data_IF_788946195093
#
_entry.id   IF_788946195093
#
_cell.length_a   1.000
_cell.length_b   1.000
_cell.length_c   1.000
_cell.angle_alpha   90.00
_cell.angle_beta   90.00
_cell.angle_gamma   90.00
#
_symmetry.space_group_name_H-M   'P 1'
#
loop_
_entity.id
_entity.type
_entity.pdbx_description
1 polymer ?
#
# COMPACT_ATOMS: atom_id res chain seq x y z
N UNK A 1 -0.78 20.21 7.46
CA UNK A 1 -2.05 19.41 7.23
C UNK A 1 -1.54 18.93 5.99
N UNK A 2 -1.78 17.35 5.51
CA UNK A 2 -1.83 16.67 4.15
C UNK A 2 -2.41 17.57 3.27
N UNK A 3 -1.83 17.50 2.11
CA UNK A 3 -2.31 17.55 0.95
C UNK A 3 -3.44 16.79 0.02
N UNK A 4 -4.57 17.09 0.17
CA UNK A 4 -5.63 16.04 -0.15
C UNK A 4 -5.85 16.63 -1.42
N UNK A 5 -6.84 16.26 -2.49
CA UNK A 5 -6.98 17.15 -3.78
C UNK A 5 -7.33 16.54 -4.70
N UNK A 6 -8.37 17.13 -5.55
CA UNK A 6 -9.45 16.76 -6.56
C UNK A 6 -8.44 16.88 -7.73
N UNK A 7 -8.81 16.58 -8.93
CA UNK A 7 -8.39 16.54 -9.73
C UNK A 7 -9.39 16.66 -11.53
N UNK A 8 -9.13 17.06 -12.37
CA UNK A 8 -10.18 16.94 -13.28
C UNK A 8 -9.25 15.88 -14.80
N UNK A 9 -10.58 14.73 -14.99
CA UNK A 9 -10.01 13.81 -16.03
C UNK A 9 -10.60 13.65 -16.64
N UNK A 10 -10.83 13.63 -17.71
CA UNK A 10 -11.87 13.39 -19.16
C UNK A 10 -13.04 13.95 -18.67
N UNK A 11 -13.39 14.68 -17.96
CA UNK A 11 -14.92 16.09 -17.77
C UNK A 11 -15.22 15.62 -16.56
N UNK A 12 -14.41 14.73 -15.73
CA UNK A 12 -14.90 14.21 -14.48
C UNK A 12 -13.94 14.81 -13.56
N UNK A 13 -15.02 15.17 -11.87
CA UNK A 13 -14.12 15.61 -10.71
C UNK A 13 -13.68 14.07 -9.90
N UNK A 14 -12.72 14.28 -10.06
CA UNK A 14 -11.93 12.68 -9.08
C UNK A 14 -11.58 12.80 -7.93
N UNK A 15 -11.58 12.65 -6.87
CA UNK A 15 -11.72 13.33 -5.41
C UNK A 15 -11.49 11.95 -4.38
N UNK A 16 -10.52 12.42 -3.73
CA UNK A 16 -10.40 11.37 -2.57
C UNK A 16 -11.44 11.17 -1.86
N UNK A 17 -11.33 9.48 -1.61
CA UNK A 17 -12.47 9.00 -0.44
C UNK A 17 -11.94 8.41 0.35
N UNK A 18 -11.92 9.37 1.98
CA UNK A 18 -10.94 9.08 2.71
C UNK A 18 -12.15 8.72 3.97
N UNK A 19 -11.90 7.20 4.78
CA UNK A 19 -12.50 7.41 5.94
C UNK A 19 -12.42 7.96 7.31
N UNK A 20 -13.43 8.89 8.04
CA UNK A 20 -13.36 9.75 8.61
C UNK A 20 -12.71 9.56 10.08
N UNK A 21 -12.20 8.58 10.09
CA UNK A 21 -10.96 8.05 11.09
C UNK A 21 -9.46 7.57 10.78
N UNK A 22 -9.06 7.55 9.37
CA UNK A 22 -7.73 7.93 8.63
C UNK A 22 -6.99 8.60 9.18
N UNK A 23 -5.58 7.92 9.58
CA UNK A 23 -4.61 9.45 10.48
C UNK A 23 -3.82 9.56 9.12
N UNK A 24 -3.81 10.58 8.40
CA UNK A 24 -3.42 11.77 7.18
C UNK A 24 -2.09 12.27 8.34
N UNK A 25 -0.60 11.69 7.59
CA UNK A 25 0.59 12.86 8.20
C UNK A 25 1.01 14.37 7.58
N UNK A 26 1.51 15.26 8.45
CA UNK A 26 0.92 16.68 7.71
C UNK A 26 1.03 16.81 6.04
N UNK A 27 2.18 16.19 5.44
CA UNK A 27 3.09 16.53 4.29
C UNK A 27 2.81 15.30 3.81
N UNK A 28 1.60 14.07 3.74
CA UNK A 28 1.09 13.10 3.17
C UNK A 28 0.08 13.77 1.76
N UNK A 29 0.37 12.93 0.86
CA UNK A 29 -0.24 13.81 -0.84
C UNK A 29 -1.00 12.85 -1.06
N UNK A 30 -2.68 13.15 -0.99
CA UNK A 30 -3.45 11.78 -1.67
C UNK A 30 -4.25 12.76 -2.95
N UNK A 31 -4.49 12.34 -4.19
CA UNK A 31 -4.62 13.13 -5.13
C UNK A 31 -5.44 12.41 -6.21
N UNK A 32 -6.42 13.00 -6.43
CA UNK A 32 -7.37 12.19 -7.83
C UNK A 32 -7.96 10.98 -6.76
N UNK A 33 -7.94 10.15 -7.91
CA UNK A 33 -9.22 8.69 -7.68
C UNK A 33 -8.96 7.65 -6.66
N UNK A 34 -8.61 8.16 -4.87
CA UNK A 34 -8.14 7.15 -4.37
C UNK A 34 -9.20 6.92 -3.18
N UNK A 35 -9.10 5.89 -2.85
CA UNK A 35 -10.50 5.71 -1.57
C UNK A 35 -9.54 4.67 -0.61
N UNK A 36 -9.73 5.06 0.70
CA UNK A 36 -8.45 4.73 2.05
C UNK A 36 -9.68 3.96 2.80
N UNK A 37 -9.56 2.89 3.54
CA UNK A 37 -10.80 2.62 4.25
C UNK A 37 -10.34 2.72 5.95
N UNK A 38 -11.23 2.19 6.91
CA UNK A 38 -11.18 2.80 8.16
C UNK A 38 -10.10 2.22 8.88
N UNK A 39 -9.10 2.61 9.92
CA UNK A 39 -8.72 2.42 11.05
C UNK A 39 -7.35 2.25 9.78
N UNK A 40 -6.73 2.93 8.69
CA UNK A 40 -5.54 3.48 7.78
C UNK A 40 -5.02 4.40 8.01
N UNK A 41 -3.62 4.46 7.79
CA UNK A 41 -2.90 5.78 8.22
C UNK A 41 -1.86 5.75 7.21
N UNK A 42 -1.51 7.01 6.70
CA UNK A 42 -0.99 7.13 5.79
C UNK A 42 0.41 8.61 6.07
N UNK A 43 1.30 8.20 6.15
CA UNK A 43 2.55 8.79 6.96
C UNK A 43 3.77 9.71 6.32
N UNK A 44 4.53 10.45 6.79
CA UNK A 44 5.00 11.16 6.11
C UNK A 44 5.48 11.53 4.71
N UNK A 45 5.66 12.11 3.79
CA UNK A 45 6.48 12.27 2.78
C UNK A 45 5.65 11.11 1.97
N UNK A 46 4.47 9.89 2.26
CA UNK A 46 3.41 9.66 1.40
C UNK A 46 2.98 9.85 0.43
N UNK A 47 2.87 9.61 -0.90
CA UNK A 47 2.05 10.12 -2.07
C UNK A 47 1.40 9.03 -2.50
N UNK A 48 -0.17 9.22 -2.68
CA UNK A 48 -0.80 8.29 -3.26
C UNK A 48 -1.71 9.11 -4.40
N UNK A 49 -1.56 8.84 -5.74
CA UNK A 49 -1.68 9.86 -6.80
C UNK A 49 -2.85 9.08 -7.69
N UNK A 50 -3.78 9.42 -7.39
CA UNK A 50 -4.90 8.29 -8.66
C UNK A 50 -5.53 9.29 -9.87
N UNK A 51 -4.14 9.80 -10.39
CA UNK A 51 -5.03 10.88 -11.12
C UNK A 51 -5.21 9.99 -13.02
N UNK A 52 -4.60 8.99 -12.80
CA UNK A 52 -3.93 8.48 -14.16
C UNK A 52 -5.33 7.15 -14.18
N UNK A 53 -5.29 6.65 -12.99
CA UNK A 53 -5.93 5.00 -12.46
C UNK A 53 -6.47 5.18 -11.18
N UNK A 54 -7.47 4.56 -10.80
CA UNK A 54 -7.87 4.20 -9.32
C UNK A 54 -6.83 3.61 -8.49
N UNK A 55 -6.98 3.90 -6.78
CA UNK A 55 -5.92 3.49 -5.94
C UNK A 55 -7.21 3.19 -5.11
N UNK A 56 -6.97 1.98 -4.41
CA UNK A 56 -7.89 1.21 -3.30
C UNK A 56 -7.02 0.61 -2.30
N UNK A 57 -7.12 1.81 -1.37
CA UNK A 57 -6.60 0.83 -0.05
C UNK A 57 -7.89 0.50 0.84
N UNK A 58 -7.86 -0.63 1.38
CA UNK A 58 -8.33 -1.47 2.52
C UNK A 58 -8.31 -0.67 4.07
N UNK A 59 -9.05 -1.11 5.25
CA UNK A 59 -9.18 -1.25 6.56
C UNK A 59 -7.75 -1.46 7.02
N UNK A 60 -7.36 -0.56 7.67
CA UNK A 60 -6.34 -1.03 8.94
C UNK A 60 -5.11 -0.91 8.18
N UNK A 61 -4.96 -0.57 7.15
CA UNK A 61 -3.47 -0.44 6.26
C UNK A 61 -2.47 0.46 6.78
N UNK A 62 -1.61 0.36 6.98
CA UNK A 62 -0.02 1.38 7.07
C UNK A 62 0.57 1.71 5.79
N UNK A 63 0.34 2.90 5.11
CA UNK A 63 1.68 3.14 4.04
C UNK A 63 2.61 4.41 5.08
N UNK A 64 3.54 3.02 4.89
CA UNK A 64 4.88 4.07 5.34
C UNK A 64 5.40 5.74 5.17
N UNK A 65 6.19 5.81 5.66
CA UNK A 65 6.86 7.39 5.21
C UNK A 65 7.63 7.14 4.09
N UNK A 66 7.61 8.24 3.20
CA UNK A 66 8.24 8.12 1.95
C UNK A 66 7.48 7.44 0.67
N UNK A 67 6.37 6.17 0.99
CA UNK A 67 6.17 5.64 0.01
C UNK A 67 5.11 6.22 -1.36
N UNK A 68 5.35 5.54 -2.47
CA UNK A 68 4.53 6.23 -3.60
C UNK A 68 4.22 4.74 -4.08
N UNK A 69 2.40 5.70 -4.12
CA UNK A 69 2.09 4.30 -4.86
C UNK A 69 0.94 5.44 -6.20
N UNK A 70 1.56 4.61 -7.61
CA UNK A 70 0.95 5.36 -8.31
C UNK A 70 0.40 3.92 -9.70
N UNK A 71 0.07 4.33 -10.36
CA UNK A 71 -0.75 3.56 -11.85
C UNK A 71 -0.57 3.96 -12.89
N UNK A 72 -0.72 2.77 -13.98
CA UNK A 72 -0.52 3.69 -15.34
C UNK A 72 -1.54 3.68 -15.99
N UNK A 73 -1.72 4.75 -16.82
CA UNK A 73 -2.99 5.51 -17.39
C UNK A 73 -3.44 3.69 -18.12
N UNK A 74 -4.99 4.12 -18.02
CA UNK A 74 -5.70 2.57 -18.48
C UNK A 74 -5.25 1.60 -18.84
N UNK A 75 -4.12 1.17 -17.71
CA UNK A 75 -3.98 0.00 -17.50
C UNK A 75 -3.46 -0.71 -16.46
N UNK A 76 -3.15 -0.13 -15.33
CA UNK A 76 -3.12 -1.00 -14.52
C UNK A 76 -3.48 0.09 -13.15
N UNK A 77 -4.46 -0.46 -12.12
CA UNK A 77 -5.07 0.22 -10.79
C UNK A 77 -4.52 0.00 -9.50
N UNK A 78 -3.74 0.04 -8.55
CA UNK A 78 -3.49 -0.57 -7.19
C UNK A 78 -4.58 -1.03 -6.44
N UNK A 79 -4.91 -2.54 -5.59
CA UNK A 79 -5.85 -2.15 -4.66
C UNK A 79 -4.59 -3.01 -3.39
N UNK A 80 -5.24 -2.34 -2.74
CA UNK A 80 -4.51 -3.02 -1.17
C UNK A 80 -5.91 -3.70 -0.36
N UNK A 81 -5.93 -5.22 0.11
CA UNK A 81 -6.37 -5.37 1.18
C UNK A 81 -6.75 -5.24 2.65
N UNK A 82 -7.31 -5.53 3.23
CA UNK A 82 -7.06 -4.93 4.51
C UNK A 82 -6.10 -5.75 5.65
N UNK A 83 -5.47 -4.84 6.47
CA UNK A 83 -4.38 -4.86 7.41
C UNK A 83 -2.97 -5.21 6.45
N UNK A 84 -2.76 -4.73 5.04
CA UNK A 84 -1.82 -4.72 4.41
C UNK A 84 -0.57 -3.59 4.87
N UNK A 85 0.44 -4.33 5.40
CA UNK A 85 1.77 -2.87 5.57
C UNK A 85 2.64 -2.66 4.76
N UNK A 86 2.65 -1.41 3.95
CA UNK A 86 3.82 -0.82 3.24
C UNK A 86 4.84 -0.35 4.06
N UNK A 87 5.95 -0.85 4.13
CA UNK A 87 7.01 -0.59 4.80
C UNK A 87 7.43 1.14 3.83
N UNK A 88 8.52 1.14 4.76
CA UNK A 88 9.24 2.97 4.24
C UNK A 88 9.75 3.10 3.36
N UNK A 89 9.62 3.50 2.44
CA UNK A 89 10.16 4.07 0.66
C UNK A 89 9.79 3.61 -0.25
N UNK A 90 8.73 2.44 0.21
CA UNK A 90 8.13 1.17 -1.04
C UNK A 90 7.02 1.96 -2.10
N UNK A 91 7.62 1.84 -3.46
CA UNK A 91 7.20 2.30 -4.35
C UNK A 91 6.21 0.75 -5.07
N UNK A 92 5.09 1.23 -5.15
CA UNK A 92 3.58 0.32 -5.72
C UNK A 92 3.31 1.22 -6.94
N UNK A 93 3.50 0.57 -8.28
CA UNK A 93 3.20 0.72 -9.71
C UNK A 93 2.09 -0.23 -10.37
N UNK A 94 1.05 0.10 -10.20
CA UNK A 94 0.19 -0.65 -10.57
C UNK A 94 -0.41 -2.39 -9.85
N UNK A 95 0.16 -2.86 -9.26
CA UNK A 95 0.14 -4.24 -8.48
C UNK A 95 -0.95 -4.19 -7.71
N UNK A 96 -1.83 -5.52 -7.23
CA UNK A 96 -2.76 -5.71 -6.57
C UNK A 96 -2.08 -6.56 -5.03
N UNK A 97 -2.34 -6.09 -3.91
CA UNK A 97 -1.84 -6.96 -2.78
C UNK A 97 -3.04 -7.47 -1.72
N UNK A 98 -3.60 -8.55 -1.51
CA UNK A 98 -4.21 -9.00 -0.89
C UNK A 98 -4.38 -8.67 0.76
N UNK A 99 -5.05 -9.37 1.41
CA UNK A 99 -5.00 -8.89 3.33
C UNK A 99 -3.96 -9.70 3.90
N UNK A 100 -3.34 -8.87 4.80
CA UNK A 100 -2.46 -8.94 5.99
C UNK A 100 -1.10 -9.25 5.22
N UNK A 101 -0.94 -9.01 4.33
CA UNK A 101 0.19 -8.72 2.89
C UNK A 101 1.39 -7.83 3.86
N UNK A 102 2.68 -8.25 3.57
CA UNK A 102 3.76 -7.14 4.02
C UNK A 102 4.71 -6.67 2.87
N UNK A 103 4.65 -5.31 2.45
CA UNK A 103 5.70 -4.64 1.82
C UNK A 103 6.92 -4.32 2.46
N UNK A 104 8.28 -4.89 2.39
CA UNK A 104 9.12 -4.40 2.93
C UNK A 104 9.62 -3.19 2.88
N UNK A 105 10.92 -2.38 3.60
CA UNK A 105 11.20 -1.06 3.21
C UNK A 105 12.22 -1.15 1.95
N UNK A 106 11.21 -0.23 1.07
CA UNK A 106 12.38 0.45 0.02
C UNK A 106 11.66 -1.13 -1.38
N UNK A 107 11.04 -1.57 -1.00
CA UNK A 107 10.99 -2.62 -2.07
C UNK A 107 10.13 -2.05 -3.25
N UNK A 108 9.90 -2.32 -4.28
CA UNK A 108 9.17 -1.72 -6.02
C UNK A 108 8.39 -2.96 -5.99
N UNK A 109 7.40 -2.70 -6.25
CA UNK A 109 6.01 -3.07 -7.00
C UNK A 109 5.88 -2.84 -8.49
N UNK A 110 5.96 -4.20 -9.50
CA UNK A 110 5.52 -3.37 -11.06
C UNK A 110 4.46 -3.69 -11.29
N UNK A 111 3.67 -2.84 -12.30
CA UNK A 111 2.51 -3.14 -12.92
C UNK A 111 2.33 -4.63 -12.86
N UNK A 112 0.88 -5.12 -12.64
CA UNK A 112 0.12 -6.44 -12.80
C UNK A 112 1.06 -7.61 -12.11
N UNK A 113 2.18 -6.89 -10.98
CA UNK A 113 2.41 -7.84 -10.00
C UNK A 113 1.35 -7.99 -9.28
N UNK A 114 0.82 -9.01 -8.37
CA UNK A 114 0.04 -9.56 -7.45
C UNK A 114 0.77 -10.17 -6.06
N UNK A 115 0.07 -9.83 -5.51
CA UNK A 115 1.26 -10.49 -3.54
C UNK A 115 0.10 -10.96 -2.90
N UNK A 116 -0.08 -12.31 -2.92
CA UNK A 116 -1.51 -12.97 -1.92
C UNK A 116 -1.27 -12.41 -0.73
N UNK A 117 -2.20 -12.80 -0.08
CA UNK A 117 -2.76 -13.08 1.18
C UNK A 117 -1.79 -13.59 2.42
N UNK A 118 -1.03 -12.69 3.11
CA UNK A 118 -0.12 -12.41 4.26
C UNK A 118 1.33 -13.18 3.49
N UNK A 119 1.42 -12.57 2.37
CA UNK A 119 2.46 -12.92 1.47
C UNK A 119 3.52 -11.41 2.26
N UNK A 120 4.78 -11.95 2.26
CA UNK A 120 5.95 -10.67 2.58
C UNK A 120 6.82 -10.44 1.25
N UNK A 121 7.18 -9.33 1.19
CA UNK A 121 7.76 -8.78 0.15
C UNK A 121 8.94 -8.19 1.06
N UNK A 122 10.32 -9.52 1.03
CA UNK A 122 11.38 -8.50 1.51
C UNK A 122 11.47 -7.15 1.06
N UNK A 123 12.31 -6.52 2.45
CA UNK A 123 13.04 -4.99 1.93
C UNK A 123 13.73 -5.17 1.41
N UNK A 124 13.78 -3.98 0.12
CA UNK A 124 14.48 -3.89 -1.02
C UNK A 124 14.48 -4.45 -2.20
N UNK A 125 13.70 -5.47 -2.24
CA UNK A 125 13.44 -6.60 -2.82
C UNK A 125 12.59 -6.03 -4.21
N UNK A 126 13.04 -6.27 -5.50
CA UNK A 126 12.27 -5.96 -6.52
C UNK A 126 11.63 -6.68 -7.60
N UNK A 127 10.06 -6.64 -7.40
CA UNK A 127 8.82 -7.51 -7.55
C UNK A 127 8.54 -7.13 -8.99
N UNK A 128 9.23 -7.78 -10.29
CA UNK A 128 8.69 -7.80 -11.63
C UNK A 128 7.36 -7.52 -12.36
N UNK A 129 7.04 -6.78 -13.15
CA UNK A 129 6.01 -6.50 -14.17
C UNK A 129 4.85 -8.51 -14.21
N UNK A 130 4.16 -8.27 -13.77
CA UNK A 130 3.28 -9.57 -13.76
C UNK A 130 3.38 -10.90 -12.69
N UNK A 131 4.64 -10.46 -12.14
CA UNK A 131 4.82 -11.67 -10.92
C UNK A 131 3.54 -11.32 -9.90
N UNK A 132 3.33 -13.32 -9.66
CA UNK A 132 2.53 -13.69 -9.06
C UNK A 132 3.07 -14.16 -7.84
N UNK A 133 2.94 -13.62 -6.78
CA UNK A 133 3.37 -14.20 -5.52
C UNK A 133 2.34 -14.58 -4.88
N UNK A 134 1.91 -15.69 -4.42
CA UNK A 134 0.92 -16.89 -3.29
C UNK A 134 0.78 -16.57 -2.17
N UNK A 135 0.15 -16.90 -1.96
CA UNK A 135 -0.42 -16.89 -0.17
C UNK A 135 0.77 -16.94 1.08
N UNK A 136 0.70 -15.99 1.79
CA UNK A 136 2.18 -16.46 2.81
C UNK A 136 3.33 -17.00 2.11
N UNK A 137 3.78 -16.49 0.89
CA UNK A 137 5.00 -16.76 0.47
C UNK A 137 6.09 -16.10 0.68
N UNK A 138 7.49 -15.97 0.68
CA UNK A 138 8.41 -15.03 1.17
C UNK A 138 8.63 -14.66 0.09
N UNK A 139 9.29 -13.51 -0.30
CA UNK A 139 10.00 -12.83 -1.75
C UNK A 139 10.68 -12.07 -1.24
N UNK A 140 12.18 -12.18 -2.31
CA UNK A 140 13.09 -11.62 -1.64
C UNK A 140 14.28 -11.21 -3.21
N UNK A 141 14.85 -10.21 -2.83
CA UNK A 141 16.13 -9.94 -3.75
C UNK A 141 15.88 -9.11 -5.26
N UNK A 142 16.66 -8.95 -6.38
CA UNK A 142 16.73 -7.98 -7.26
C UNK A 142 17.73 -9.03 -8.41
N UNK A 143 16.02 -9.39 -9.05
CA UNK A 143 14.75 -9.36 -9.12
C UNK A 143 14.43 -10.34 -8.35
N UNK A 144 13.28 -10.08 -7.34
CA UNK A 144 12.70 -11.24 -6.19
C UNK A 144 12.29 -12.47 -6.75
N UNK A 145 12.72 -13.84 -5.86
CA UNK A 145 12.38 -14.87 -5.67
C UNK A 145 11.88 -15.46 -4.97
N UNK A 146 11.08 -16.51 -5.00
CA UNK A 146 10.80 -17.05 -3.78
C UNK A 146 11.17 -17.56 -2.90
N UNK A 147 11.54 -17.60 -1.27
CA UNK A 147 12.42 -17.85 -0.41
C UNK A 147 11.77 -18.85 0.17
N UNK A 148 10.61 -18.71 0.50
CA UNK A 148 9.64 -19.52 1.79
C UNK A 148 8.37 -19.64 1.91
N UNK A 149 7.73 -20.36 2.35
CA UNK A 149 6.52 -19.96 2.51
C UNK A 149 6.37 -19.98 4.02
N UNK A 150 5.89 -19.05 4.72
CA UNK A 150 5.40 -18.46 6.24
C UNK A 150 4.32 -19.53 6.36
N UNK A 151 4.01 -19.69 7.63
CA UNK A 151 2.97 -20.42 8.56
C UNK A 151 1.81 -19.08 8.35
N UNK A 152 0.40 -19.24 7.94
CA UNK A 152 -0.23 -18.69 8.04
C UNK A 152 -0.49 -17.47 8.87
N UNK A 153 -0.51 -17.87 10.57
CA UNK A 153 -1.12 -17.56 11.42
C UNK A 153 -0.15 -17.12 12.22
N UNK A 154 0.88 -17.20 11.47
CA UNK A 154 2.27 -16.45 11.80
C UNK A 154 2.38 -14.72 11.26
N UNK A 155 2.26 -14.96 9.78
CA UNK A 155 2.02 -13.66 9.06
C UNK A 155 1.00 -12.94 9.40
N UNK A 156 0.12 -13.50 9.31
CA UNK A 156 -1.20 -12.73 10.29
C UNK A 156 -1.29 -11.81 11.52
N UNK A 157 -0.14 -12.75 12.48
CA UNK A 157 -0.32 -11.92 13.90
C UNK A 157 0.44 -10.81 13.59
N UNK A 158 1.73 -11.15 13.06
CA UNK A 158 2.72 -9.97 12.52
C UNK A 158 2.42 -8.77 11.98
N UNK A 159 1.28 -8.84 10.87
CA UNK A 159 0.88 -7.70 10.08
C UNK A 159 -0.51 -7.13 11.28
N UNK A 160 -0.94 -8.18 12.14
CA UNK A 160 -1.75 -7.09 12.91
C UNK A 160 -1.39 -6.22 13.90
N UNK A 161 -0.33 -7.53 14.45
CA UNK A 161 0.54 -6.36 15.64
C UNK A 161 0.88 -4.82 14.52
N UNK A 162 1.68 -4.93 13.97
CA UNK A 162 2.33 -3.67 13.14
C UNK A 162 1.11 -3.10 12.76
N UNK A 163 -0.29 -2.94 12.00
CA UNK A 163 -1.66 -2.27 12.22
C UNK A 163 -1.59 -1.51 13.06
N UNK A 164 -2.16 -2.75 14.37
CA UNK A 164 -2.05 -1.77 15.39
C UNK A 164 -1.03 -0.97 16.13
N UNK A 165 0.08 -1.60 16.42
CA UNK A 165 1.40 -0.46 16.48
C UNK A 165 1.04 0.91 15.88
N UNK A 166 0.69 1.09 14.08
CA UNK A 166 0.82 2.11 13.59
C UNK A 166 -0.67 3.20 14.07
N UNK A 167 -1.61 2.56 14.67
CA UNK A 167 -3.06 3.00 14.80
C UNK A 167 -2.25 3.38 16.59
N UNK A 168 -1.42 2.87 16.95
CA UNK A 168 -1.48 3.58 18.19
C UNK A 168 -0.31 4.72 17.88
N UNK A 169 0.24 4.48 17.15
CA UNK A 169 1.48 5.46 16.72
C UNK A 169 0.76 6.87 16.05
N UNK A 170 0.05 6.68 15.04
CA UNK A 170 -1.13 7.61 14.84
C UNK A 170 -1.76 8.36 16.34
N UNK A 171 -2.16 7.48 17.03
CA UNK A 171 -2.70 8.57 18.35
C UNK A 171 -1.74 9.44 18.82
N UNK A 172 -0.84 9.42 18.90
CA UNK A 172 0.55 10.17 19.67
C UNK A 172 0.21 11.80 18.64
N UNK A 173 -0.32 11.84 17.50
CA UNK A 173 -0.04 13.15 16.72
C UNK A 173 -1.64 13.50 16.82
N UNK A 174 -2.37 13.61 17.84
CA UNK A 174 -3.97 13.91 17.68
C UNK A 174 -3.84 14.82 18.90
#
# INVERSE_FOLDING_TARGET
MALVRSIQRDGLTLTPQIASDVFLAENATVVGEVSIGEGSSVWFNAVLRGDVNTITIGKHCNIQDGSVLHTLYQKSTITLGDYVSVGHNVTIHGADVDDYALIGMGATLLDGAHVGKGAIVAAGALVLKGTQIGDCEIWGGVPAKFIKRAEPEQTAEINRKIAHNYAMYASWYN
#
